data_IF_549446453100
#
_entry.id   IF_549446453100
#
_cell.length_a   1.000
_cell.length_b   1.000
_cell.length_c   1.000
_cell.angle_alpha   90.00
_cell.angle_beta   90.00
_cell.angle_gamma   90.00
#
_symmetry.space_group_name_H-M   'P 1'
#
loop_
_entity.id
_entity.type
_entity.pdbx_description
1 polymer ?
#
# COMPACT_ATOMS: atom_id res chain seq x y z
N UNK A 1 13.90 -7.63 65.08
CA UNK A 1 15.06 -7.29 64.34
C UNK A 1 15.54 -7.82 62.75
N UNK A 2 15.74 -9.03 62.72
CA UNK A 2 15.95 -9.70 61.44
C UNK A 2 14.62 -10.05 60.40
N UNK A 3 13.47 -10.73 61.44
CA UNK A 3 12.38 -9.90 60.16
C UNK A 3 12.03 -8.86 59.48
N UNK A 4 12.59 -8.06 60.29
CA UNK A 4 12.57 -6.56 59.65
C UNK A 4 13.56 -6.19 58.54
N UNK A 5 14.81 -6.76 58.69
CA UNK A 5 15.61 -6.53 57.57
C UNK A 5 15.17 -7.20 56.58
N UNK A 6 15.26 -8.70 56.64
CA UNK A 6 14.79 -9.12 55.60
C UNK A 6 13.59 -8.61 54.77
N UNK A 7 12.10 -8.96 55.52
CA UNK A 7 11.30 -7.69 54.86
C UNK A 7 11.27 -6.38 54.47
N UNK A 8 12.62 -5.91 54.36
CA UNK A 8 13.32 -4.65 54.22
C UNK A 8 13.73 -4.46 52.53
N UNK A 9 15.05 -6.04 52.92
CA UNK A 9 15.33 -6.52 51.61
C UNK A 9 14.19 -7.31 50.28
N UNK A 10 13.18 -7.83 50.94
CA UNK A 10 12.51 -8.65 50.37
C UNK A 10 11.90 -7.50 49.27
N UNK A 11 11.28 -6.22 49.99
CA UNK A 11 10.33 -5.00 49.74
C UNK A 11 11.85 -4.38 48.39
N UNK A 12 12.70 -4.25 48.83
CA UNK A 12 13.53 -3.57 48.14
C UNK A 12 13.53 -4.68 46.61
N UNK A 13 14.14 -5.88 46.87
CA UNK A 13 14.11 -6.79 45.88
C UNK A 13 12.98 -7.02 45.02
N UNK A 14 11.81 -6.63 45.31
CA UNK A 14 10.44 -7.01 44.92
C UNK A 14 10.21 -5.59 44.26
N UNK A 15 10.54 -4.46 44.49
CA UNK A 15 10.65 -3.11 44.01
C UNK A 15 11.56 -3.02 42.77
N UNK A 16 12.47 -3.47 43.18
CA UNK A 16 13.62 -3.68 41.90
C UNK A 16 13.00 -4.27 41.05
N UNK A 17 12.81 -6.03 40.94
CA UNK A 17 12.80 -6.35 40.30
C UNK A 17 11.16 -6.17 39.31
N UNK A 18 10.36 -5.69 40.16
CA UNK A 18 9.05 -5.28 39.46
C UNK A 18 9.12 -4.20 38.63
N UNK A 19 10.20 -2.83 38.76
CA UNK A 19 10.27 -1.90 38.19
C UNK A 19 11.01 -2.54 36.59
N UNK A 20 12.17 -3.47 37.17
CA UNK A 20 12.76 -3.98 36.07
C UNK A 20 11.89 -4.70 34.98
N UNK A 21 10.79 -5.49 35.58
CA UNK A 21 9.97 -6.23 34.54
C UNK A 21 8.87 -5.05 33.63
N UNK A 22 8.32 -3.94 34.33
CA UNK A 22 7.96 -3.20 33.73
C UNK A 22 8.65 -2.62 32.54
N UNK A 23 9.46 -1.98 32.74
CA UNK A 23 10.53 -1.11 31.66
C UNK A 23 11.29 -2.38 30.52
N UNK A 24 11.01 -3.64 30.91
CA UNK A 24 11.32 -4.77 29.85
C UNK A 24 9.49 -4.83 29.10
N UNK A 25 8.94 -4.98 29.47
CA UNK A 25 7.69 -5.48 29.21
C UNK A 25 7.55 -4.23 27.92
N UNK A 26 7.68 -3.31 28.79
CA UNK A 26 7.32 -1.65 28.02
C UNK A 26 8.27 -1.79 26.63
N UNK A 27 9.90 -2.31 26.59
CA UNK A 27 10.62 -1.42 25.85
C UNK A 27 10.21 -3.17 24.45
N UNK A 28 9.77 -4.42 25.21
CA UNK A 28 9.32 -5.37 24.02
C UNK A 28 7.92 -5.00 23.60
N UNK A 29 7.17 -4.82 24.19
CA UNK A 29 5.73 -4.33 23.84
C UNK A 29 6.52 -2.96 22.03
N UNK A 30 7.18 -1.72 22.50
CA UNK A 30 7.45 -1.08 21.15
C UNK A 30 8.10 -1.78 20.25
N UNK A 31 9.15 -2.54 20.34
CA UNK A 31 9.87 -3.40 19.89
C UNK A 31 8.96 -4.07 18.85
N UNK A 32 7.65 -4.78 19.40
CA UNK A 32 6.53 -5.93 18.36
C UNK A 32 5.91 -4.26 17.73
N UNK A 33 5.00 -3.17 18.67
CA UNK A 33 4.75 -2.22 17.32
C UNK A 33 5.48 -1.60 16.32
N UNK A 34 7.15 -1.55 16.87
CA UNK A 34 7.84 -0.78 15.22
C UNK A 34 7.42 -2.13 14.56
N UNK A 35 8.18 -3.36 14.77
CA UNK A 35 7.82 -4.66 13.77
C UNK A 35 6.26 -4.50 13.49
N UNK A 36 4.98 -4.18 13.81
CA UNK A 36 3.91 -4.65 13.40
C UNK A 36 3.89 -3.29 12.34
N UNK A 37 3.90 -2.30 12.40
CA UNK A 37 4.00 -1.13 11.33
C UNK A 37 4.34 -1.52 10.18
N UNK A 38 5.61 -2.54 10.21
CA UNK A 38 6.52 -2.55 9.10
C UNK A 38 6.30 -3.66 8.09
N UNK A 39 5.57 -4.92 9.12
CA UNK A 39 4.79 -5.87 8.60
C UNK A 39 3.55 -5.32 7.72
N UNK A 40 3.13 -4.34 8.27
CA UNK A 40 1.82 -3.71 7.41
C UNK A 40 1.92 -3.59 6.12
N UNK A 41 3.37 -2.70 5.87
CA UNK A 41 3.54 -1.94 4.84
C UNK A 41 4.22 -3.19 3.42
N UNK A 42 4.59 -4.37 4.14
CA UNK A 42 4.88 -5.79 3.59
C UNK A 42 3.43 -5.82 2.85
N UNK A 43 2.80 -6.39 3.99
CA UNK A 43 1.01 -6.42 3.76
C UNK A 43 0.56 -5.67 2.51
N UNK A 44 0.50 -4.59 2.68
CA UNK A 44 0.33 -3.32 1.67
C UNK A 44 0.86 -3.88 0.46
N UNK A 45 2.40 -4.02 0.20
CA UNK A 45 2.83 -4.06 -0.80
C UNK A 45 2.10 -5.32 -1.32
N UNK A 46 2.32 -6.22 -0.73
CA UNK A 46 2.26 -7.84 -1.26
C UNK A 46 0.42 -7.80 -1.94
N UNK A 47 -0.32 -7.03 -1.19
CA UNK A 47 -1.79 -7.06 -1.77
C UNK A 47 -1.58 -6.24 -2.78
N UNK A 48 -1.50 -5.26 -3.27
CA UNK A 48 -1.20 -4.49 -4.58
C UNK A 48 0.01 -4.99 -5.59
N UNK A 49 0.65 -5.64 -5.16
CA UNK A 49 1.39 -6.85 -5.79
C UNK A 49 0.79 -7.61 -6.58
N UNK A 50 0.10 -8.35 -5.99
CA UNK A 50 -0.36 -9.49 -6.50
C UNK A 50 -1.86 -9.78 -7.64
N UNK A 51 -1.66 -7.71 -7.45
CA UNK A 51 -3.11 -7.50 -8.65
C UNK A 51 -2.31 -6.67 -9.76
N UNK A 52 -1.10 -6.20 -9.66
CA UNK A 52 -0.54 -5.77 -10.98
C UNK A 52 -0.79 -6.52 -12.63
N UNK A 53 -0.94 -8.02 -12.14
CA UNK A 53 -0.67 -8.64 -13.28
C UNK A 53 -2.21 -8.47 -13.95
N UNK A 54 -3.37 -8.71 -13.21
CA UNK A 54 -4.57 -8.56 -13.76
C UNK A 54 -4.97 -7.47 -14.18
N UNK A 55 -4.29 -6.23 -13.42
CA UNK A 55 -4.71 -4.65 -14.36
C UNK A 55 -4.09 -4.39 -15.39
N UNK A 56 -2.93 -5.34 -15.77
CA UNK A 56 -2.09 -5.16 -16.80
C UNK A 56 -2.95 -5.79 -18.07
N UNK A 57 -3.39 -6.81 -17.37
CA UNK A 57 -3.74 -7.96 -18.54
C UNK A 57 -5.82 -7.24 -18.55
N UNK A 58 -5.85 -6.50 -17.78
CA UNK A 58 -7.67 -5.66 -18.11
C UNK A 58 -7.15 -4.34 -18.90
N UNK A 59 -6.12 -3.84 -18.76
CA UNK A 59 -5.29 -2.41 -19.46
C UNK A 59 -4.95 -2.96 -20.80
N UNK A 60 -4.79 -4.00 -21.58
CA UNK A 60 -4.58 -4.47 -22.60
C UNK A 60 -5.59 -5.07 -23.37
N UNK A 61 -6.43 -6.01 -22.73
CA UNK A 61 -7.69 -6.74 -23.07
C UNK A 61 -8.80 -5.93 -22.26
N UNK A 62 -9.79 -4.73 -22.56
CA UNK A 62 -9.55 -3.93 -21.99
C UNK A 62 -11.61 -4.06 -22.37
N UNK A 63 -11.66 -5.47 -23.17
CA UNK A 63 -13.38 -5.50 -23.16
C UNK A 63 -13.79 -6.92 -23.22
N UNK A 64 -13.47 -7.45 -22.32
CA UNK A 64 -13.89 -8.59 -22.51
C UNK A 64 -15.00 -9.45 -21.04
N UNK A 65 -15.18 -10.40 -20.63
CA UNK A 65 -16.41 -10.82 -19.85
C UNK A 65 -15.53 -11.19 -18.06
N UNK A 66 -15.04 -10.70 -17.70
CA UNK A 66 -14.30 -10.83 -16.45
C UNK A 66 -13.28 -9.52 -16.30
N UNK A 67 -13.05 -9.02 -15.11
CA UNK A 67 -12.28 -7.89 -14.98
C UNK A 67 -11.59 -7.85 -13.41
N UNK A 68 -10.04 -8.16 -13.70
CA UNK A 68 -9.20 -7.90 -12.49
C UNK A 68 -9.71 -6.80 -11.49
N UNK A 69 -10.23 -6.92 -9.98
CA UNK A 69 -10.21 -5.45 -9.22
C UNK A 69 -9.06 -5.28 -8.91
N UNK A 70 -8.84 -3.72 -8.13
CA UNK A 70 -7.80 -3.66 -6.79
C UNK A 70 -8.66 -3.54 -5.88
N UNK A 71 -7.90 -4.15 -4.76
CA UNK A 71 -8.23 -4.01 -3.67
C UNK A 71 -8.65 -3.02 -2.76
N UNK A 72 -9.29 -2.53 -2.00
CA UNK A 72 -9.35 -1.20 -0.98
C UNK A 72 -8.27 -1.16 -0.14
N UNK A 73 -7.52 -0.51 0.04
CA UNK A 73 -6.51 -0.08 1.34
C UNK A 73 -7.17 0.69 2.86
N UNK A 74 -7.15 -0.06 3.50
CA UNK A 74 -7.67 0.36 4.93
C UNK A 74 -6.37 0.72 5.85
N UNK A 75 -5.97 1.59 6.32
CA UNK A 75 -5.28 2.59 7.07
C UNK A 75 -5.24 2.60 8.51
N UNK A 76 -6.66 1.67 9.26
CA UNK A 76 -7.23 1.50 10.54
C UNK A 76 -5.98 1.14 11.38
N UNK A 77 -5.37 0.03 10.91
CA UNK A 77 -4.13 -0.34 11.84
C UNK A 77 -2.70 -0.16 11.86
N UNK A 78 -2.41 0.38 10.52
CA UNK A 78 -1.27 1.45 10.40
C UNK A 78 -1.26 3.10 11.28
N UNK A 79 -2.65 3.58 11.48
CA UNK A 79 -2.81 4.52 12.04
C UNK A 79 -2.90 4.44 13.67
N UNK A 80 -3.39 3.51 14.05
CA UNK A 80 -3.58 2.65 15.72
C UNK A 80 -1.60 2.63 16.20
N UNK A 81 -1.39 1.80 15.56
CA UNK A 81 0.19 1.75 15.33
C UNK A 81 0.79 2.80 15.90
N UNK A 82 0.99 3.50 14.99
CA UNK A 82 1.71 4.93 14.68
C UNK A 82 0.99 6.34 16.11
N UNK A 83 -0.35 5.99 16.65
CA UNK A 83 -0.47 6.53 17.79
C UNK A 83 -0.11 5.99 19.15
N UNK A 84 0.29 4.37 18.96
CA UNK A 84 0.50 3.87 19.99
C UNK A 84 2.64 4.01 20.30
N UNK A 85 2.86 3.86 19.04
CA UNK A 85 4.47 4.30 18.78
C UNK A 85 4.74 5.70 19.27
N UNK A 86 3.91 7.01 18.97
CA UNK A 86 3.55 8.01 19.64
C UNK A 86 3.60 8.37 21.40
N UNK A 87 2.70 7.87 21.69
CA UNK A 87 2.41 7.69 23.11
C UNK A 87 3.74 7.06 24.09
N UNK A 88 4.65 5.95 23.40
CA UNK A 88 5.35 5.63 23.67
C UNK A 88 6.46 6.07 23.67
N UNK A 89 6.99 7.31 22.75
CA UNK A 89 7.87 8.00 22.93
C UNK A 89 8.82 7.46 21.83
N UNK A 90 9.06 6.61 20.63
CA UNK A 90 9.26 5.95 19.52
C UNK A 90 8.50 6.49 18.47
N UNK A 91 8.66 7.50 18.74
CA UNK A 91 7.83 8.05 16.93
C UNK A 91 9.18 7.63 15.86
N UNK A 92 7.95 7.09 14.75
CA UNK A 92 8.75 6.91 13.25
C UNK A 92 9.15 8.03 12.49
N UNK A 93 9.96 8.34 11.77
CA UNK A 93 10.84 9.38 11.18
C UNK A 93 9.50 10.36 10.42
N UNK A 94 10.12 11.48 10.67
CA UNK A 94 9.23 12.29 9.73
C UNK A 94 8.39 11.81 8.12
N UNK A 95 9.24 11.30 7.91
CA UNK A 95 9.46 10.98 6.39
C UNK A 95 8.38 9.56 6.18
N UNK A 96 8.76 8.48 7.28
CA UNK A 96 7.71 7.29 7.27
C UNK A 96 6.48 8.09 7.68
N UNK A 97 6.16 9.20 8.44
CA UNK A 97 4.76 9.60 8.86
C UNK A 97 4.06 10.33 7.59
N UNK A 98 4.96 10.74 7.22
CA UNK A 98 4.78 11.25 5.70
C UNK A 98 3.84 10.94 4.66
N UNK A 99 4.86 9.17 4.79
CA UNK A 99 4.58 7.73 3.77
C UNK A 99 2.96 7.87 4.27
N UNK A 100 2.33 7.38 5.59
CA UNK A 100 1.50 7.17 5.91
C UNK A 100 0.49 8.10 5.75
N UNK A 101 1.05 9.15 5.58
CA UNK A 101 0.00 10.60 5.35
C UNK A 101 -0.46 10.37 4.20
N UNK A 102 0.56 9.78 2.95
CA UNK A 102 0.37 9.70 1.35
C UNK A 102 -0.30 8.52 1.34
N UNK A 103 -0.38 7.53 1.89
CA UNK A 103 -1.26 6.25 1.97
C UNK A 103 -2.21 6.36 2.30
N UNK A 104 -2.94 7.24 3.62
CA UNK A 104 -4.33 7.51 4.01
C UNK A 104 -5.08 8.25 2.80
N UNK A 105 -4.45 8.94 2.30
CA UNK A 105 -4.82 9.78 1.01
C UNK A 105 -4.85 9.30 -0.35
N UNK A 106 -4.69 8.21 -0.50
CA UNK A 106 -4.41 6.94 -1.35
C UNK A 106 -5.80 6.35 -0.96
N UNK A 107 -6.05 6.05 0.09
CA UNK A 107 -7.00 5.06 0.97
C UNK A 107 -8.55 5.74 0.50
N UNK A 108 -8.35 6.76 0.96
CA UNK A 108 -9.54 7.84 0.88
C UNK A 108 -9.87 8.12 -0.79
N UNK A 109 -9.17 8.12 -1.72
CA UNK A 109 -8.84 8.64 -3.38
C UNK A 109 -9.64 7.14 -3.78
N UNK A 110 -8.74 6.37 -3.37
CA UNK A 110 -8.65 4.56 -4.30
C UNK A 110 -9.96 4.23 -4.64
N UNK A 111 -11.13 4.27 -3.79
CA UNK A 111 -12.64 3.79 -3.40
C UNK A 111 -13.60 4.46 -4.66
N UNK A 112 -12.91 5.92 -4.88
CA UNK A 112 -13.52 6.85 -6.00
C UNK A 112 -13.17 6.24 -7.48
N UNK A 113 -11.55 6.05 -7.86
CA UNK A 113 -11.25 4.92 -8.60
C UNK A 113 -11.33 4.12 -9.05
N UNK A 114 -11.62 3.21 -8.04
CA UNK A 114 -12.43 2.10 -8.38
C UNK A 114 -13.88 1.89 -8.76
N UNK A 115 -14.15 2.83 -8.11
CA UNK A 115 -15.72 2.74 -8.95
C UNK A 115 -16.30 3.68 -9.60
N UNK A 116 -15.63 4.38 -10.42
CA UNK A 116 -15.32 4.88 -11.34
C UNK A 116 -15.20 3.64 -12.75
N UNK A 117 -14.22 3.28 -12.60
CA UNK A 117 -13.57 1.72 -13.15
C UNK A 117 -15.11 1.05 -13.85
N UNK A 118 -15.49 0.76 -12.40
CA UNK A 118 -16.49 -0.80 -11.80
C UNK A 118 -17.59 -0.33 -12.73
N UNK A 119 -17.93 1.24 -12.99
CA UNK A 119 -19.45 1.44 -13.47
C UNK A 119 -19.31 1.77 -14.58
N UNK A 120 -17.74 1.66 -15.66
CA UNK A 120 -17.78 1.98 -16.98
C UNK A 120 -17.63 0.49 -17.07
N UNK A 121 -17.79 -0.82 -16.99
CA UNK A 121 -17.52 -1.92 -16.81
C UNK A 121 -19.27 -2.34 -16.98
N UNK A 122 -19.94 -1.89 -16.04
CA UNK A 122 -21.30 -2.47 -15.49
C UNK A 122 -21.69 -1.73 -16.95
N UNK A 123 -21.58 -0.34 -17.17
CA UNK A 123 -22.34 0.10 -18.68
C UNK A 123 -21.80 -0.88 -19.81
N UNK A 124 -20.73 -1.18 -19.90
CA UNK A 124 -20.56 -2.11 -20.81
C UNK A 124 -20.92 -3.58 -21.38
N UNK A 125 -21.38 -3.98 -19.95
CA UNK A 125 -21.96 -5.26 -19.36
C UNK A 125 -23.29 -5.42 -20.28
N UNK A 126 -24.13 -4.22 -19.48
CA UNK A 126 -25.63 -3.89 -20.38
C UNK A 126 -25.59 -3.41 -21.56
N UNK A 127 -24.85 -2.61 -21.73
CA UNK A 127 -24.62 -1.89 -23.64
C UNK A 127 -24.71 -3.23 -24.77
N UNK A 128 -23.24 -4.64 -24.45
CA UNK A 128 -23.03 -5.25 -24.87
C UNK A 128 -23.45 -6.41 -26.20
N UNK A 129 -24.95 -6.14 -25.99
CA UNK A 129 -26.04 -7.05 -26.97
C UNK A 129 -26.00 -6.15 -28.27
N UNK A 130 -26.23 -4.62 -28.49
CA UNK A 130 -26.50 -4.12 -29.33
C UNK A 130 -25.69 -2.47 -29.83
N UNK A 131 -24.65 -2.64 -29.56
CA UNK A 131 -23.57 -1.98 -29.73
C UNK A 131 -22.45 -1.29 -31.16
N UNK A 132 -23.16 -0.04 -31.26
CA UNK A 132 -22.18 0.36 -32.65
C UNK A 132 -20.64 0.26 -32.69
N UNK A 133 -20.30 0.45 -33.51
CA UNK A 133 -18.40 0.30 -33.85
C UNK A 133 -17.83 1.65 -32.73
N UNK A 134 -18.65 2.50 -32.92
CA UNK A 134 -18.18 3.82 -32.73
C UNK A 134 -18.05 3.73 -30.45
N UNK A 135 -19.32 3.42 -30.33
CA UNK A 135 -19.22 3.09 -28.85
C UNK A 135 -18.39 2.08 -28.69
N UNK A 136 -18.22 0.84 -29.38
CA UNK A 136 -17.37 0.58 -28.80
C UNK A 136 -16.28 0.49 -28.56
N UNK A 137 -15.50 2.04 -29.09
CA UNK A 137 -14.01 2.00 -29.00
C UNK A 137 -13.66 3.74 -28.13
N UNK A 138 -15.10 4.11 -27.46
CA UNK A 138 -15.27 5.11 -26.41
C UNK A 138 -15.77 3.76 -25.00
N UNK A 139 -15.87 2.59 -24.86
CA UNK A 139 -16.13 1.98 -24.09
C UNK A 139 -14.60 1.62 -23.93
N UNK A 140 -14.03 0.91 -24.80
CA UNK A 140 -12.44 0.62 -24.99
C UNK A 140 -11.73 1.98 -24.76
N UNK A 141 -11.14 2.72 -24.43
CA UNK A 141 -11.07 4.07 -24.18
C UNK A 141 -11.12 4.17 -22.89
N UNK A 142 -12.26 4.18 -22.12
CA UNK A 142 -12.97 4.96 -20.72
C UNK A 142 -11.95 3.60 -20.07
N UNK A 143 -12.79 2.65 -19.65
CA UNK A 143 -12.05 1.33 -19.41
C UNK A 143 -10.38 1.04 -19.14
N UNK A 144 -9.93 1.53 -20.47
CA UNK A 144 -8.14 1.50 -20.03
C UNK A 144 -8.12 2.69 -19.42
N UNK A 145 -7.85 4.34 -19.86
CA UNK A 145 -8.05 5.26 -18.82
C UNK A 145 -8.16 4.80 -17.65
N UNK A 146 -9.03 4.47 -17.01
CA UNK A 146 -9.15 3.85 -15.36
C UNK A 146 -9.21 2.80 -14.65
N UNK A 147 -8.53 2.20 -15.90
CA UNK A 147 -7.56 1.05 -15.26
C UNK A 147 -5.78 1.38 -15.51
N UNK A 148 -5.49 2.52 -16.35
CA UNK A 148 -4.59 2.93 -16.16
C UNK A 148 -3.69 3.58 -15.17
N UNK A 149 -5.34 3.97 -14.75
CA UNK A 149 -5.34 5.14 -13.38
C UNK A 149 -5.12 4.45 -12.06
N UNK A 150 -5.53 2.91 -11.89
CA UNK A 150 -5.29 2.11 -11.03
C UNK A 150 -3.71 1.41 -10.80
N UNK A 151 -3.40 1.25 -11.94
CA UNK A 151 -2.16 0.79 -12.04
C UNK A 151 -1.12 2.01 -11.77
N UNK A 152 -1.39 3.22 -12.44
CA UNK A 152 -0.17 3.89 -11.59
C UNK A 152 -0.45 4.13 -9.95
N UNK A 153 -1.15 4.34 -9.69
CA UNK A 153 -1.71 4.15 -7.69
C UNK A 153 -1.04 3.29 -7.24
N UNK A 154 -0.63 1.69 -8.36
CA UNK A 154 -0.90 0.77 -7.53
C UNK A 154 0.77 0.84 -7.68
N UNK A 155 1.88 0.97 -8.36
CA UNK A 155 2.95 1.16 -8.67
C UNK A 155 3.99 1.88 -7.77
N UNK A 156 3.04 3.50 -7.60
CA UNK A 156 3.36 4.10 -6.66
C UNK A 156 3.07 3.49 -4.91
N UNK A 157 2.38 2.93 -5.01
CA UNK A 157 2.32 2.24 -3.63
C UNK A 157 3.49 1.08 -3.32
N UNK A 158 3.40 0.29 -4.15
CA UNK A 158 4.43 -0.95 -4.06
C UNK A 158 5.84 0.12 -4.06
N UNK A 159 6.32 0.87 -4.90
CA UNK A 159 7.46 1.00 -4.69
C UNK A 159 7.64 1.98 -3.38
N UNK A 160 6.78 2.71 -2.55
CA UNK A 160 7.14 3.22 -1.24
C UNK A 160 7.32 2.50 -0.50
N UNK A 161 6.16 1.56 -0.38
CA UNK A 161 6.25 0.17 0.29
C UNK A 161 7.36 -0.20 0.68
N UNK A 162 7.68 -0.85 -0.53
CA UNK A 162 9.25 -1.50 -1.08
C UNK A 162 10.40 -0.61 -0.09
N UNK A 163 10.57 0.49 -0.82
CA UNK A 163 11.36 1.61 -0.05
C UNK A 163 11.59 1.22 1.16
N UNK A 164 10.32 1.40 1.75
CA UNK A 164 10.40 1.81 3.55
C UNK A 164 10.74 0.73 3.98
N UNK A 165 10.48 -0.77 3.38
CA UNK A 165 10.87 -1.99 3.91
C UNK A 165 12.07 -2.08 4.34
N UNK A 166 13.18 -1.61 3.00
CA UNK A 166 13.94 -1.50 3.15
C UNK A 166 15.10 -0.67 3.85
N UNK A 167 14.57 0.46 3.59
CA UNK A 167 15.27 1.57 4.33
C UNK A 167 15.34 1.85 5.58
N UNK A 168 13.79 1.42 6.29
CA UNK A 168 13.35 1.67 6.99
C UNK A 168 13.08 2.95 7.76
N UNK A 169 14.18 3.26 9.27
CA UNK A 169 14.30 4.77 9.87
C UNK A 169 15.05 5.65 9.04
N UNK A 170 15.74 5.17 8.08
CA UNK A 170 16.09 5.27 7.23
C UNK A 170 16.12 6.42 5.85
N UNK A 171 14.64 5.70 5.74
CA UNK A 171 13.39 6.08 4.59
C UNK A 171 13.63 7.75 4.10
N UNK A 172 13.85 7.83 2.76
CA UNK A 172 13.56 8.95 2.48
C UNK A 172 12.77 9.09 1.35
N UNK A 173 12.21 10.09 0.81
CA UNK A 173 11.57 10.14 -0.34
C UNK A 173 12.38 10.21 -1.58
N UNK A 174 12.35 9.53 -2.87
CA UNK A 174 13.65 10.13 -3.89
C UNK A 174 12.33 10.49 -4.68
N UNK A 175 12.95 11.00 -6.22
CA UNK A 175 12.14 11.60 -7.09
C UNK A 175 12.18 11.12 -8.63
N UNK A 176 12.11 9.41 -8.52
CA UNK A 176 12.15 8.76 -9.64
C UNK A 176 11.31 8.76 -10.93
N UNK A 177 11.04 8.44 -11.89
CA UNK A 177 10.21 8.69 -12.78
C UNK A 177 9.29 7.23 -12.15
N UNK A 178 7.85 7.75 -12.82
CA UNK A 178 6.76 6.76 -12.63
C UNK A 178 7.06 5.39 -13.27
N UNK A 179 8.21 5.75 -14.32
CA UNK A 179 8.79 4.17 -15.07
C UNK A 179 9.59 3.53 -14.13
N UNK A 180 10.41 4.49 -13.53
CA UNK A 180 10.91 3.21 -12.64
C UNK A 180 10.39 2.74 -11.27
N UNK A 181 8.62 3.29 -11.06
CA UNK A 181 8.09 2.63 -10.22
C UNK A 181 7.68 1.58 -10.81
N UNK A 182 7.32 1.39 -11.74
CA UNK A 182 6.78 0.33 -12.53
C UNK A 182 7.44 -0.78 -12.72
N UNK A 183 9.29 -0.40 -13.08
CA UNK A 183 10.22 -1.72 -12.89
C UNK A 183 10.22 -2.46 -11.71
N UNK A 184 10.16 -1.41 -10.78
CA UNK A 184 10.00 -2.12 -9.45
C UNK A 184 9.25 -2.73 -8.93
N UNK A 185 7.82 -2.21 -9.27
CA UNK A 185 6.48 -3.03 -9.17
C UNK A 185 6.41 -3.82 -9.56
N UNK A 186 6.77 -4.42 -11.06
CA UNK A 186 6.94 -5.68 -12.18
C UNK A 186 7.51 -6.64 -11.29
N UNK A 187 9.04 -6.31 -10.80
CA UNK A 187 9.93 -6.95 -10.57
C UNK A 187 9.55 -7.45 -8.77
N UNK A 188 8.57 -7.02 -7.82
CA UNK A 188 7.90 -7.46 -6.54
C UNK A 188 7.03 -8.51 -7.43
N UNK A 189 6.51 -7.56 -8.32
CA UNK A 189 5.00 -8.85 -8.39
C UNK A 189 5.42 -10.13 -9.24
N UNK A 190 7.17 -10.18 -9.85
CA UNK A 190 7.07 -11.64 -10.21
C UNK A 190 6.44 -11.30 -12.24
N UNK A 191 6.23 -10.01 -12.71
CA UNK A 191 6.60 -10.00 -13.78
C UNK A 191 7.41 -9.57 -14.78
N UNK A 192 7.21 -9.67 -15.99
CA UNK A 192 8.31 -8.77 -16.94
C UNK A 192 7.66 -7.66 -17.50
N UNK A 193 8.76 -6.98 -17.04
CA UNK A 193 8.60 -5.44 -17.39
C UNK A 193 8.84 -4.89 -19.07
N UNK A 194 7.59 -4.06 -19.75
CA UNK A 194 8.08 -3.89 -20.47
C UNK A 194 7.71 -2.35 -20.61
N UNK A 195 8.70 -1.71 -21.10
CA UNK A 195 8.74 -0.13 -21.13
C UNK A 195 7.26 0.72 -21.65
N UNK A 196 7.36 -0.25 -23.05
CA UNK A 196 6.42 0.82 -23.77
C UNK A 196 5.50 0.43 -23.51
N UNK A 197 4.52 -1.10 -22.99
CA UNK A 197 3.29 -0.84 -22.46
C UNK A 197 2.92 0.32 -20.98
N UNK A 198 3.93 0.48 -19.95
CA UNK A 198 4.36 1.22 -18.98
C UNK A 198 4.58 3.37 -19.42
N UNK A 199 5.17 3.29 -20.58
CA UNK A 199 4.97 4.68 -21.10
C UNK A 199 3.65 4.99 -21.61
N UNK A 200 2.99 3.95 -22.54
CA UNK A 200 1.32 4.97 -22.57
C UNK A 200 0.88 4.86 -21.21
N UNK A 201 1.18 3.84 -20.24
CA UNK A 201 0.43 3.71 -19.28
C UNK A 201 0.40 5.22 -18.27
N UNK A 202 1.79 5.59 -18.41
CA UNK A 202 2.18 7.24 -17.77
C UNK A 202 1.89 8.20 -18.44
N UNK A 203 2.26 8.00 -19.95
CA UNK A 203 1.56 9.32 -20.66
C UNK A 203 0.30 9.62 -20.68
N UNK A 204 -0.79 8.53 -20.33
CA UNK A 204 -2.14 8.63 -20.86
C UNK A 204 -2.56 8.55 -22.48
N UNK A 205 -1.84 8.43 -23.03
CA UNK A 205 -1.79 8.41 -24.07
C UNK A 205 -2.05 7.06 -24.74
N UNK A 206 -3.54 6.80 -24.74
CA UNK A 206 -4.56 5.48 -24.97
C UNK A 206 -4.58 5.83 -26.66
N UNK A 207 -3.73 5.94 -27.44
CA UNK A 207 -3.59 5.98 -28.95
C UNK A 207 -4.06 4.06 -29.13
N UNK A 208 -5.10 4.18 -29.89
CA UNK A 208 -5.61 3.14 -30.89
C UNK A 208 -4.82 2.76 -32.06
N UNK A 209 -3.20 1.99 -31.96
CA UNK A 209 -2.44 1.39 -33.47
C UNK A 209 -3.62 1.31 -34.02
N UNK A 210 -3.70 2.02 -35.16
CA UNK A 210 -4.46 1.66 -37.01
C UNK A 210 -4.63 0.24 -36.89
#
# INVERSE_FOLDING_TARGET
MVNMIIGLLCALAGGYMGHYFTVKMFNDRVKAQNKALYDEFEIIKDIFASHIKGLLDDFDSNLKSKYSGLRKLDMSFVNSLLLELAASKDIPSKEVRLLIKNLNQVSANLSEKIYSRESKIEEWFNASLNIEPKDRFAFKSSIQFHTGGLLLVAIDVIYHTSKVLRDRNHFQFSSPSHIEFAEVACKVSGIYFDKQVWERIVSGSFSGTK
#
